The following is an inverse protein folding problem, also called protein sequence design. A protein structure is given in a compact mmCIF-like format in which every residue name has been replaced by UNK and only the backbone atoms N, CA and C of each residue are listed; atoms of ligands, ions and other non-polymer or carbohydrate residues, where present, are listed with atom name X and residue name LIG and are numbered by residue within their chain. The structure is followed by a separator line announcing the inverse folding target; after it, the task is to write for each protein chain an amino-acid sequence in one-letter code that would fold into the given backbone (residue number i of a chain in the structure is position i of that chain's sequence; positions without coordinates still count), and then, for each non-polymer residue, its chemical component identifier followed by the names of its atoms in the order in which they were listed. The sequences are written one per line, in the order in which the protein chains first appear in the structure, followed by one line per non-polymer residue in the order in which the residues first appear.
data_IF_557103793978
#
_entry.id   IF_557103793978
#
_cell.length_a   1.000
_cell.length_b   1.000
_cell.length_c   1.000
_cell.angle_alpha   90.00
_cell.angle_beta   90.00
_cell.angle_gamma   90.00
#
_symmetry.space_group_name_H-M   'P 1'
#
loop_
_entity.id
_entity.type
_entity.pdbx_description
1 polymer ?
#
# COMPACT_ATOMS: atom_id res chain seq x y z
N UNK A 1 5.35 -21.76 -49.12
CA UNK A 1 6.73 -21.15 -48.83
C UNK A 1 6.08 -19.75 -48.99
N UNK A 2 5.37 -19.21 -48.11
CA UNK A 2 5.13 -17.35 -48.03
C UNK A 2 6.59 -17.39 -47.28
N UNK A 3 7.30 -16.11 -47.67
CA UNK A 3 8.36 -15.72 -46.94
C UNK A 3 8.07 -14.22 -46.87
N UNK A 4 7.62 -14.03 -45.64
CA UNK A 4 6.71 -12.74 -44.99
C UNK A 4 7.96 -12.27 -44.46
N UNK A 5 8.93 -11.51 -45.21
CA UNK A 5 9.64 -10.45 -44.21
C UNK A 5 8.94 -9.06 -43.73
N UNK A 6 9.03 -9.35 -42.62
CA UNK A 6 7.92 -8.05 -41.38
C UNK A 6 8.92 -7.02 -42.08
N UNK A 7 8.33 -6.09 -42.72
CA UNK A 7 9.16 -4.57 -43.04
C UNK A 7 9.46 -4.05 -41.34
N UNK A 8 10.83 -3.87 -41.49
CA UNK A 8 11.47 -3.04 -40.01
C UNK A 8 11.02 -1.78 -40.68
N UNK A 9 9.71 -0.95 -40.07
CA UNK A 9 9.81 0.12 -40.16
C UNK A 9 10.64 1.06 -39.47
N UNK A 10 11.82 1.36 -40.00
CA UNK A 10 12.51 2.35 -39.13
C UNK A 10 11.88 3.90 -39.36
N UNK A 11 11.82 3.91 -37.73
CA UNK A 11 10.98 5.51 -37.79
C UNK A 11 12.02 6.25 -37.56
N UNK A 12 11.86 7.25 -38.65
CA UNK A 12 12.96 8.27 -38.76
C UNK A 12 13.40 8.48 -37.79
N UNK A 13 14.33 8.62 -36.96
CA UNK A 13 15.38 8.89 -36.15
C UNK A 13 14.99 10.63 -35.53
N UNK A 14 14.50 11.66 -36.63
CA UNK A 14 14.34 13.12 -36.14
C UNK A 14 13.03 13.03 -35.70
N UNK A 15 12.09 11.65 -36.04
CA UNK A 15 10.72 12.52 -34.99
C UNK A 15 10.40 11.28 -33.58
N UNK A 16 11.90 10.66 -33.66
CA UNK A 16 12.14 10.43 -32.22
C UNK A 16 12.74 11.50 -31.24
N UNK A 17 13.75 12.04 -31.78
CA UNK A 17 14.34 13.02 -31.01
C UNK A 17 13.11 14.67 -30.66
N UNK A 18 12.63 14.78 -31.42
CA UNK A 18 11.43 15.47 -31.59
C UNK A 18 10.72 15.38 -30.55
N UNK A 19 9.83 14.05 -30.67
CA UNK A 19 9.27 14.01 -29.81
C UNK A 19 9.52 13.50 -28.12
N UNK A 20 10.90 13.23 -27.94
CA UNK A 20 11.84 13.47 -26.83
C UNK A 20 11.73 14.75 -26.18
N UNK A 21 11.90 15.66 -27.25
CA UNK A 21 12.41 16.96 -26.85
C UNK A 21 10.57 17.39 -26.32
N UNK A 22 9.86 17.13 -26.85
CA UNK A 22 8.13 17.32 -26.48
C UNK A 22 8.00 17.11 -25.24
N UNK A 23 8.12 15.65 -25.05
CA UNK A 23 8.14 15.08 -23.91
C UNK A 23 9.06 15.77 -22.82
N UNK A 24 10.10 15.55 -22.75
CA UNK A 24 10.85 16.19 -22.17
C UNK A 24 10.60 17.61 -21.44
N UNK A 25 10.11 18.30 -21.98
CA UNK A 25 9.52 19.75 -22.09
C UNK A 25 8.37 19.56 -21.23
N UNK A 26 7.29 19.17 -21.82
CA UNK A 26 6.08 18.61 -20.91
C UNK A 26 5.81 18.30 -19.76
N UNK A 27 7.21 17.22 -19.32
CA UNK A 27 7.42 16.62 -18.30
C UNK A 27 8.15 18.02 -17.29
N UNK A 28 9.32 18.92 -17.94
CA UNK A 28 9.82 20.02 -16.92
C UNK A 28 9.09 20.97 -16.97
N UNK A 29 8.02 21.19 -17.75
CA UNK A 29 6.59 22.09 -17.21
C UNK A 29 5.68 21.38 -16.14
N UNK A 30 5.32 20.51 -16.52
CA UNK A 30 4.39 18.86 -15.27
C UNK A 30 4.76 18.99 -14.00
N UNK A 31 6.52 18.67 -14.08
CA UNK A 31 7.21 18.69 -12.83
C UNK A 31 7.80 20.27 -12.25
N UNK A 32 7.60 21.16 -13.26
CA UNK A 32 7.87 22.28 -12.69
C UNK A 32 6.69 22.91 -11.65
N UNK A 33 5.70 23.05 -12.23
CA UNK A 33 4.60 23.34 -11.79
C UNK A 33 4.24 22.37 -10.55
N UNK A 34 4.61 21.47 -10.18
CA UNK A 34 4.37 20.68 -9.10
C UNK A 34 5.43 20.46 -8.01
N UNK A 35 6.81 20.71 -8.47
CA UNK A 35 8.10 20.69 -7.64
C UNK A 35 8.21 22.17 -7.27
N UNK A 36 7.04 23.00 -6.78
CA UNK A 36 6.91 24.41 -5.72
C UNK A 36 7.46 23.92 -4.17
N UNK A 37 8.71 23.88 -4.12
CA UNK A 37 9.14 23.64 -2.72
C UNK A 37 8.86 24.53 -1.87
N UNK A 38 7.71 24.32 -1.56
CA UNK A 38 6.83 25.01 -0.39
C UNK A 38 7.93 25.79 0.31
N UNK A 39 8.25 27.11 0.75
CA UNK A 39 9.12 28.06 1.94
C UNK A 39 8.62 27.23 3.29
N UNK A 40 9.36 27.04 4.06
CA UNK A 40 9.03 26.60 5.66
C UNK A 40 7.93 26.74 5.94
N UNK A 41 7.57 28.65 6.10
CA UNK A 41 6.54 29.15 6.00
C UNK A 41 5.14 28.99 5.45
N UNK A 42 5.32 28.17 4.41
CA UNK A 42 4.28 27.87 3.84
C UNK A 42 3.72 26.52 4.15
N UNK A 43 4.87 25.79 4.14
CA UNK A 43 4.86 24.47 4.87
C UNK A 43 3.86 24.48 6.06
N UNK A 44 4.66 24.91 6.76
CA UNK A 44 3.79 25.18 8.28
C UNK A 44 2.29 25.97 8.19
N UNK A 45 1.77 26.65 7.17
CA UNK A 45 0.73 26.82 7.25
C UNK A 45 -0.48 25.76 6.16
N UNK A 46 -0.03 24.82 5.11
CA UNK A 46 -0.06 24.34 5.13
C UNK A 46 -0.39 22.86 5.68
N UNK A 47 0.52 22.32 6.68
CA UNK A 47 0.16 21.42 7.86
C UNK A 47 -0.94 22.07 8.58
N UNK A 48 -0.83 22.95 8.56
CA UNK A 48 -1.79 23.45 10.16
C UNK A 48 -3.17 23.50 9.10
N UNK A 49 -3.18 24.27 8.11
CA UNK A 49 -5.13 23.60 7.41
C UNK A 49 -4.81 22.80 7.51
N UNK A 50 -4.36 21.40 7.05
CA UNK A 50 -4.76 19.91 6.89
C UNK A 50 -4.85 19.48 8.35
N UNK A 51 -4.32 19.75 9.13
CA UNK A 51 -4.88 19.38 10.42
C UNK A 51 -5.84 19.85 10.84
N UNK A 52 -6.42 21.22 10.80
CA UNK A 52 -7.64 21.49 11.21
C UNK A 52 -8.69 20.79 9.98
N UNK A 53 -8.68 20.24 8.74
CA UNK A 53 -9.54 19.31 7.76
C UNK A 53 -9.47 18.49 8.19
N UNK A 54 -8.29 17.52 8.99
CA UNK A 54 -8.33 16.34 9.69
C UNK A 54 -9.05 16.74 10.97
N UNK A 55 -9.76 17.25 12.05
CA UNK A 55 -10.36 17.24 12.95
C UNK A 55 -11.65 17.65 12.74
N UNK A 56 -11.93 18.60 11.43
CA UNK A 56 -13.15 18.43 10.88
C UNK A 56 -13.81 17.33 10.28
N UNK A 57 -12.51 15.79 9.86
CA UNK A 57 -13.54 14.96 9.50
C UNK A 57 -14.37 13.90 10.38
N UNK A 58 -16.11 14.16 10.37
CA UNK A 58 -16.29 13.29 11.19
C UNK A 58 -16.14 11.77 11.34
N UNK A 59 -14.88 11.70 10.68
CA UNK A 59 -14.15 9.97 11.23
C UNK A 59 -13.40 10.04 12.81
N UNK A 60 -14.24 10.39 13.73
CA UNK A 60 -14.25 9.83 14.99
C UNK A 60 -13.00 8.74 15.55
N UNK A 61 -12.79 8.30 14.35
CA UNK A 61 -11.70 7.55 14.32
C UNK A 61 -10.30 8.37 14.53
N UNK A 62 -10.07 8.58 15.97
CA UNK A 62 -8.56 9.26 16.17
C UNK A 62 -7.55 7.33 15.70
N UNK A 63 -6.68 7.78 14.90
CA UNK A 63 -6.58 7.16 14.24
C UNK A 63 -5.65 5.80 15.45
N UNK A 64 -6.02 4.80 16.37
CA UNK A 64 -5.97 3.86 17.24
C UNK A 64 -5.03 3.10 17.36
N UNK A 65 -3.95 3.42 17.79
CA UNK A 65 -2.83 2.79 18.03
C UNK A 65 -3.05 1.09 18.54
N UNK A 66 -4.42 1.31 19.03
CA UNK A 66 -4.49 -0.13 20.10
C UNK A 66 -4.48 -1.38 19.75
N UNK A 67 -3.99 -2.12 20.33
CA UNK A 67 -4.57 -3.35 19.75
C UNK A 67 -6.18 -4.02 19.89
N UNK A 68 -6.65 -4.33 19.17
CA UNK A 68 -8.02 -4.58 19.44
C UNK A 68 -8.53 -5.79 19.09
N UNK A 69 -7.10 -6.56 20.40
CA UNK A 69 -7.31 -8.04 20.85
C UNK A 69 -7.08 -7.75 22.50
N UNK A 70 -5.41 -7.36 22.46
CA UNK A 70 -5.42 -6.87 24.18
C UNK A 70 -5.43 -5.66 24.39
N UNK A 71 -5.76 -4.86 23.49
CA UNK A 71 -6.14 -3.11 24.09
C UNK A 71 -5.04 -2.84 24.73
N UNK A 72 -3.94 -3.09 24.05
CA UNK A 72 -2.45 -2.17 24.57
C UNK A 72 -2.78 -1.38 23.69
N UNK A 73 -2.56 0.29 24.41
CA UNK A 73 -2.87 1.11 23.78
C UNK A 73 -1.68 1.55 21.91
N UNK A 74 -0.61 1.19 22.78
CA UNK A 74 0.32 1.66 21.05
C UNK A 74 1.66 0.56 21.62
N UNK A 75 1.43 -0.66 21.10
CA UNK A 75 1.92 -2.06 20.89
C UNK A 75 3.53 -1.41 20.39
N UNK A 76 4.76 -1.84 20.62
CA UNK A 76 6.21 -1.32 19.62
C UNK A 76 6.03 -2.36 18.54
N UNK A 77 5.64 -3.29 18.46
CA UNK A 77 5.04 -4.37 17.21
C UNK A 77 4.16 -5.00 17.04
N UNK A 78 3.88 -4.10 16.09
CA UNK A 78 2.22 -4.47 15.14
C UNK A 78 2.64 -5.10 13.76
N UNK A 79 1.69 -5.75 13.65
CA UNK A 79 1.44 -6.64 12.35
C UNK A 79 -0.26 -6.29 11.74
N UNK A 80 0.35 -6.31 10.58
CA UNK A 80 -1.11 -6.20 9.60
C UNK A 80 -1.33 -7.63 9.16
N UNK A 81 -2.85 -7.45 8.92
CA UNK A 81 -3.67 -8.55 8.14
C UNK A 81 -4.09 -8.63 7.09
N UNK A 82 -2.94 -9.01 6.37
CA UNK A 82 -2.84 -9.12 4.50
C UNK A 82 -4.43 -8.96 3.90
N UNK A 83 -5.37 -9.68 4.45
CA UNK A 83 -7.16 -9.83 3.61
C UNK A 83 -7.71 -9.07 4.25
N UNK A 84 -7.34 -8.20 5.24
CA UNK A 84 -8.71 -6.93 6.12
C UNK A 84 -7.91 -6.01 6.30
N UNK A 85 -6.80 -5.78 6.25
CA UNK A 85 -5.98 -4.44 6.36
C UNK A 85 -5.80 -3.94 7.90
N UNK A 86 -6.07 -4.90 8.78
CA UNK A 86 -6.35 -4.56 10.24
C UNK A 86 -5.18 -4.90 10.90
N UNK A 87 -4.44 -3.94 11.59
CA UNK A 87 -3.47 -4.13 12.47
C UNK A 87 -3.45 -4.09 14.16
N UNK A 88 -2.86 -5.52 14.70
CA UNK A 88 -2.76 -6.09 15.66
C UNK A 88 -1.15 -5.92 16.46
N UNK A 89 -0.85 -6.61 17.55
CA UNK A 89 0.27 -6.25 18.19
C UNK A 89 0.73 -7.45 17.48
N UNK A 90 2.39 -7.58 17.98
CA UNK A 90 2.73 -9.07 16.91
C UNK A 90 2.72 -9.75 17.57
N UNK A 91 2.48 -10.14 19.26
CA UNK A 91 2.36 -11.07 20.20
C UNK A 91 0.98 -11.56 19.77
N UNK A 92 -0.22 -10.78 19.29
CA UNK A 92 -1.40 -11.28 19.04
C UNK A 92 -2.06 -12.02 18.04
N UNK A 93 -0.87 -11.25 16.49
CA UNK A 93 -1.19 -11.89 15.40
C UNK A 93 -0.37 -13.29 15.72
N UNK A 94 0.82 -13.66 15.97
CA UNK A 94 1.09 -14.71 16.32
C UNK A 94 0.78 -16.12 17.33
N UNK A 95 -0.15 -15.18 17.71
CA UNK A 95 -1.41 -16.60 19.26
C UNK A 95 -2.72 -16.72 18.09
N UNK A 96 -2.81 -15.85 17.21
CA UNK A 96 -3.97 -16.11 16.26
C UNK A 96 -3.69 -17.17 15.00
N UNK A 97 -2.30 -16.97 14.80
CA UNK A 97 -1.66 -17.94 13.65
C UNK A 97 -1.77 -19.69 14.15
N UNK A 98 -1.08 -19.26 15.63
CA UNK A 98 -0.92 -20.66 16.52
C UNK A 98 -2.33 -21.33 16.37
N UNK A 99 -3.17 -20.51 16.78
CA UNK A 99 -4.80 -21.12 17.23
C UNK A 99 -4.90 -21.46 15.86
N UNK A 100 -5.06 -20.72 14.51
CA UNK A 100 -5.52 -21.30 13.32
C UNK A 100 -4.59 -22.80 12.92
N UNK A 101 -3.67 -22.94 13.27
CA UNK A 101 -2.84 -24.23 12.92
C UNK A 101 -3.35 -25.40 14.03
N UNK A 102 -3.63 -25.40 15.07
CA UNK A 102 -4.11 -26.17 15.84
C UNK A 102 -5.69 -26.50 15.49
N UNK A 103 -6.60 -25.49 15.39
CA UNK A 103 -8.19 -26.28 14.58
C UNK A 103 -7.57 -26.39 13.54
N UNK A 104 -6.69 -26.42 12.69
CA UNK A 104 -6.66 -27.46 11.42
C UNK A 104 -5.93 -28.87 11.80
N UNK A 105 -5.36 -28.74 12.63
CA UNK A 105 -4.84 -30.19 12.85
C UNK A 105 -5.53 -30.94 13.87
N UNK A 106 -6.17 -30.35 14.88
CA UNK A 106 -7.39 -30.92 15.27
C UNK A 106 -8.90 -31.64 14.31
N UNK A 107 -8.86 -30.76 13.60
CA UNK A 107 -9.80 -31.29 12.47
C UNK A 107 -9.17 -32.66 11.51
N UNK A 108 -7.69 -32.64 11.15
CA UNK A 108 -7.11 -33.27 10.57
C UNK A 108 -7.27 -35.02 11.61
N UNK A 109 -7.10 -34.54 13.09
CA UNK A 109 -6.89 -36.07 13.98
C UNK A 109 -8.53 -36.18 14.17
N UNK A 110 -9.21 -35.37 14.22
CA UNK A 110 -10.59 -36.10 14.34
C UNK A 110 -11.47 -36.75 13.30
N UNK A 111 -10.94 -36.13 11.90
CA UNK A 111 -11.35 -36.69 10.49
C UNK A 111 -10.71 -37.91 10.37
N UNK A 112 -9.53 -38.43 11.05
CA UNK A 112 -8.66 -39.94 11.22
C UNK A 112 -9.75 -40.76 12.44
N UNK A 113 -9.72 -40.04 13.53
CA UNK A 113 -10.72 -40.94 14.55
C UNK A 113 -11.88 -41.33 13.96
N UNK A 114 -12.66 -40.59 13.22
CA UNK A 114 -13.62 -41.04 12.86
C UNK A 114 -14.27 -41.86 11.68
N UNK A 115 -12.67 -42.14 11.02
CA UNK A 115 -12.56 -42.62 10.00
C UNK A 115 -12.10 -44.23 10.25
N UNK A 116 -11.26 -44.41 11.75
CA UNK A 116 -10.98 -45.27 11.96
C UNK A 116 -11.58 -46.39 13.18
N UNK A 117 -13.38 -45.81 12.72
CA UNK A 117 -14.18 -46.62 13.72
C UNK A 117 -15.09 -46.72 13.06
#
# INVERSE_FOLDING_TARGET
MISGTIPFIAYDFEECEGLMKTTELAVTEYVGAYNHRLSDSEKKKKIAALREINKQSNRSSSYSRECGVCFTNSPVNRAVLGGCGHTLCLACALTLENIALRDERNALVLGAAVAAS
#
